data_IF_454242160025
#
_entry.id   IF_454242160025
#
_cell.length_a   1.000
_cell.length_b   1.000
_cell.length_c   1.000
_cell.angle_alpha   90.00
_cell.angle_beta   90.00
_cell.angle_gamma   90.00
#
_symmetry.space_group_name_H-M   'P 1'
#
loop_
_entity.id
_entity.type
_entity.pdbx_description
1 polymer ?
#
# COMPACT_ATOMS: atom_id res chain seq x y z
N UNK A 1 -11.49 17.22 6.86
CA UNK A 1 -10.37 17.09 5.56
C UNK A 1 -11.05 16.24 4.96
N UNK A 2 -11.47 16.13 3.73
CA UNK A 2 -11.72 15.31 2.50
C UNK A 2 -10.77 14.87 1.92
N UNK A 3 -10.94 13.66 1.44
CA UNK A 3 -9.55 12.40 0.84
C UNK A 3 -10.16 12.96 -0.35
N UNK A 4 -9.45 13.08 -1.16
CA UNK A 4 -10.17 13.21 -2.85
C UNK A 4 -9.77 11.71 -3.78
N UNK A 5 -8.91 10.71 -3.33
CA UNK A 5 -8.14 9.91 -3.82
C UNK A 5 -8.93 8.63 -3.64
N UNK A 6 -9.62 8.11 -4.59
CA UNK A 6 -9.91 6.52 -4.57
C UNK A 6 -8.70 5.49 -4.45
N UNK A 7 -8.30 5.02 -4.24
CA UNK A 7 -7.48 3.62 -4.21
C UNK A 7 -8.14 2.84 -5.04
N UNK A 8 -9.35 2.61 -5.19
CA UNK A 8 -9.78 1.17 -5.49
C UNK A 8 -10.01 1.28 -7.05
N UNK A 9 -9.91 2.92 -7.68
CA UNK A 9 -9.98 2.88 -8.55
C UNK A 9 -8.26 3.02 -9.13
N UNK A 10 -7.36 3.16 -8.75
CA UNK A 10 -5.95 3.21 -8.71
C UNK A 10 -5.21 2.28 -8.69
N UNK A 11 -5.36 0.76 -7.86
CA UNK A 11 -4.84 -0.40 -8.08
C UNK A 11 -5.28 -1.27 -8.60
N UNK A 12 -4.66 -2.37 -9.30
CA UNK A 12 -5.24 -3.57 -9.42
C UNK A 12 -6.18 -4.21 -8.54
N UNK A 13 -7.23 -4.70 -9.60
CA UNK A 13 -8.10 -5.75 -9.06
C UNK A 13 -7.66 -7.22 -8.29
N UNK A 14 -6.53 -7.15 -8.01
CA UNK A 14 -5.32 -8.54 -7.29
C UNK A 14 -6.32 -8.53 -6.28
N UNK A 15 -6.08 -9.82 -5.58
CA UNK A 15 -6.02 -9.96 -4.33
C UNK A 15 -5.05 -9.97 -3.27
N UNK A 16 -3.81 -10.42 -3.75
CA UNK A 16 -2.66 -9.81 -2.95
C UNK A 16 -1.30 -9.68 -4.05
N UNK A 17 -0.88 -9.05 -3.26
CA UNK A 17 0.39 -8.28 -3.78
C UNK A 17 1.81 -9.00 -3.49
N UNK A 18 2.38 -9.50 -4.82
CA UNK A 18 3.86 -9.49 -4.03
C UNK A 18 4.86 -8.32 -3.77
N UNK A 19 6.22 -8.14 -3.06
CA UNK A 19 6.90 -6.95 -2.97
C UNK A 19 7.18 -6.62 -4.64
N UNK A 20 7.83 -7.54 -5.29
CA UNK A 20 8.09 -7.05 -6.97
C UNK A 20 7.06 -6.44 -7.85
N UNK A 21 5.91 -6.98 -7.21
CA UNK A 21 4.46 -6.86 -8.06
C UNK A 21 4.39 -5.05 -7.66
N UNK A 22 4.30 -4.98 -6.58
CA UNK A 22 3.90 -3.12 -6.28
C UNK A 22 5.13 -2.38 -6.66
N UNK A 23 6.92 -2.46 -6.19
CA UNK A 23 7.42 -2.22 -7.35
C UNK A 23 7.36 -2.05 -8.71
N UNK A 24 6.82 -3.22 -9.51
CA UNK A 24 6.89 -2.89 -10.74
C UNK A 24 5.86 -1.96 -11.02
N UNK A 25 4.48 -1.94 -10.70
CA UNK A 25 3.84 -0.88 -10.93
C UNK A 25 4.09 0.51 -10.20
N UNK A 26 5.21 0.70 -9.98
CA UNK A 26 5.59 1.95 -9.03
C UNK A 26 4.66 2.57 -8.04
N UNK A 27 4.49 1.94 -7.35
CA UNK A 27 3.80 2.25 -6.24
C UNK A 27 4.82 2.60 -4.77
N UNK A 28 5.23 1.51 -4.45
CA UNK A 28 6.08 2.31 -3.47
C UNK A 28 7.62 1.15 -3.60
N UNK A 29 8.43 1.29 -3.80
CA UNK A 29 9.62 1.08 -3.90
C UNK A 29 10.07 -0.51 -3.08
N UNK A 30 10.99 -1.42 -3.70
CA UNK A 30 11.14 -2.71 -3.36
C UNK A 30 11.94 -2.28 -1.92
N UNK A 31 12.74 -1.34 -1.85
CA UNK A 31 13.80 -1.13 -0.51
C UNK A 31 12.73 -0.36 0.44
N UNK A 32 11.50 0.28 0.35
CA UNK A 32 11.10 1.06 1.11
C UNK A 32 10.44 -0.07 1.81
N UNK A 33 9.33 -1.00 1.17
CA UNK A 33 8.16 -2.11 1.38
C UNK A 33 9.32 -3.21 2.25
N UNK A 34 10.28 -2.97 1.96
CA UNK A 34 11.28 -4.06 3.42
C UNK A 34 11.16 -3.22 4.16
N UNK A 35 11.50 -2.27 4.52
CA UNK A 35 11.35 -1.22 5.50
C UNK A 35 10.18 -1.51 6.57
N UNK A 36 9.08 -0.89 5.52
CA UNK A 36 7.49 -0.90 5.93
C UNK A 36 7.48 -2.17 6.90
N UNK A 37 7.71 -3.35 6.13
CA UNK A 37 7.14 -5.17 6.72
C UNK A 37 8.57 -5.26 8.06
N UNK A 38 9.39 -4.72 8.01
CA UNK A 38 10.32 -4.85 9.17
C UNK A 38 9.93 -3.99 10.36
N UNK A 39 9.31 -2.57 10.47
CA UNK A 39 8.75 -2.26 11.78
C UNK A 39 7.78 -2.51 11.60
N UNK A 40 7.02 -3.54 11.17
CA UNK A 40 5.77 -4.05 11.09
C UNK A 40 4.71 -2.66 10.85
N UNK A 41 4.74 -1.40 9.76
CA UNK A 41 4.37 -0.36 9.70
C UNK A 41 3.01 -0.62 8.26
N UNK A 42 3.37 -2.16 7.82
CA UNK A 42 2.17 -2.78 7.13
C UNK A 42 1.96 -4.03 7.35
N UNK A 43 0.52 -4.67 7.36
CA UNK A 43 0.03 -5.74 7.52
C UNK A 43 0.65 -6.65 6.22
N UNK A 44 1.09 -8.16 6.20
CA UNK A 44 1.99 -9.05 5.82
C UNK A 44 1.36 -10.43 5.36
N UNK A 45 0.93 -10.77 4.62
CA UNK A 45 0.37 -12.66 4.64
C UNK A 45 1.66 -12.97 4.07
N UNK A 46 2.06 -14.18 5.04
CA UNK A 46 3.48 -14.71 4.77
C UNK A 46 3.05 -16.20 4.23
N UNK A 47 3.31 -16.55 2.82
CA UNK A 47 3.51 -17.85 1.67
C UNK A 47 4.86 -18.04 1.66
N UNK A 48 4.60 -19.70 2.66
CA UNK A 48 5.99 -19.74 2.68
C UNK A 48 6.92 -19.10 2.79
N UNK A 49 8.26 -18.66 1.78
CA UNK A 49 9.17 -17.56 2.36
C UNK A 49 9.23 -16.39 1.55
N UNK A 50 7.98 -16.18 1.22
CA UNK A 50 7.34 -15.09 0.92
C UNK A 50 6.52 -13.74 1.23
N UNK A 51 6.68 -12.82 1.34
CA UNK A 51 5.72 -11.83 1.75
C UNK A 51 4.83 -11.17 0.59
N UNK A 52 3.43 -11.19 1.03
CA UNK A 52 2.28 -10.28 0.61
C UNK A 52 1.97 -9.26 1.31
N UNK A 53 1.05 -8.36 0.64
CA UNK A 53 0.45 -7.26 0.84
C UNK A 53 -0.97 -7.55 0.55
N UNK A 54 -2.13 -7.97 1.20
CA UNK A 54 -3.84 -7.60 0.58
C UNK A 54 -3.58 -6.25 0.13
N UNK A 55 -4.60 -6.45 -0.99
CA UNK A 55 -5.29 -5.18 -1.31
C UNK A 55 -5.64 -4.08 -0.49
N UNK A 56 -6.11 -5.12 0.74
CA UNK A 56 -6.91 -3.88 2.06
C UNK A 56 -6.04 -3.33 2.64
N UNK A 57 -5.11 -4.37 3.08
CA UNK A 57 -3.86 -3.73 3.90
C UNK A 57 -3.07 -2.43 2.85
N UNK A 58 -2.53 -2.36 1.51
CA UNK A 58 -2.20 -1.37 0.76
C UNK A 58 -3.36 -0.28 1.00
N UNK A 59 -4.14 -0.01 0.45
CA UNK A 59 -5.18 0.74 0.28
C UNK A 59 -5.31 1.33 2.13
N UNK A 60 -5.29 0.81 2.83
CA UNK A 60 -5.40 1.09 4.28
C UNK A 60 -3.93 2.03 4.29
N UNK A 61 -2.93 0.94 4.17
CA UNK A 61 -1.78 2.27 4.07
C UNK A 61 -1.68 3.78 3.85
N UNK A 62 -1.91 3.38 2.24
CA UNK A 62 -1.54 4.12 1.41
C UNK A 62 -2.86 5.33 1.99
N UNK A 63 -4.50 5.36 2.72
CA UNK A 63 -5.41 6.60 3.42
C UNK A 63 -4.39 6.79 4.42
N UNK A 64 -3.87 6.11 5.02
CA UNK A 64 -3.46 6.47 6.59
C UNK A 64 -1.82 7.35 6.11
N UNK A 65 -1.22 7.30 5.24
CA UNK A 65 -0.53 7.96 4.14
C UNK A 65 -0.51 9.14 3.74
N UNK A 66 -1.85 9.31 3.39
CA UNK A 66 -2.26 10.15 2.82
C UNK A 66 -2.58 11.52 3.53
N UNK A 67 -2.17 12.78 3.15
CA UNK A 67 -2.42 13.92 3.57
C UNK A 67 -3.36 14.70 2.84
N UNK A 68 -4.95 14.99 3.31
CA UNK A 68 -5.97 15.30 3.10
C UNK A 68 -5.55 16.64 2.57
N UNK A 69 -6.22 17.28 1.32
CA UNK A 69 -6.29 18.59 1.10
C UNK A 69 -7.10 19.34 2.01
N UNK A 70 -5.84 20.51 2.54
CA UNK A 70 -6.68 21.25 3.46
C UNK A 70 -8.08 22.36 2.28
N UNK A 71 -9.16 22.11 2.69
CA UNK A 71 -9.80 23.28 2.39
C UNK A 71 -9.91 24.18 3.53
N UNK A 72 -9.44 25.05 3.19
CA UNK A 72 -9.52 26.35 4.01
C UNK A 72 -10.95 27.46 3.44
N UNK A 73 -12.23 27.14 3.48
CA UNK A 73 -13.06 28.30 3.61
C UNK A 73 -12.64 29.32 4.09
#
# INVERSE_FOLDING_TARGET
MKTITDYNLLLPSDMLFSIRQIDEIKLIKEAMLKKLIYNREIEVVKIGKKNFISRLSLIAYLEANTIPLETNK
#
